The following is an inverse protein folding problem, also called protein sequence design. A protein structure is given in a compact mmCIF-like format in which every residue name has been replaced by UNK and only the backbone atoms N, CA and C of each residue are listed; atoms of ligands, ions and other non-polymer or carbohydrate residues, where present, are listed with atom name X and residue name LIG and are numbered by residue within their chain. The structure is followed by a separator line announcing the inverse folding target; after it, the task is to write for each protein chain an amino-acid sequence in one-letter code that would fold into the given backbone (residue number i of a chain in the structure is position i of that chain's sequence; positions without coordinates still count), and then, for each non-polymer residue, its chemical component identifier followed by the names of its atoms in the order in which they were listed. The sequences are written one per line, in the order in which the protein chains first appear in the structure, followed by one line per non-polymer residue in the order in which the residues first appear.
data_IF_675006881903
#
_entry.id   IF_675006881903
#
_cell.length_a   1.000
_cell.length_b   1.000
_cell.length_c   1.000
_cell.angle_alpha   90.00
_cell.angle_beta   90.00
_cell.angle_gamma   90.00
#
_symmetry.space_group_name_H-M   'P 1'
#
loop_
_entity.id
_entity.type
_entity.pdbx_description
1 polymer ?
#
# COMPACT_ATOMS: atom_id res chain seq x y z
N UNK A 1 -54.25 6.57 10.38
CA UNK A 1 -54.59 5.72 11.57
C UNK A 1 -54.53 4.19 12.11
N UNK A 2 -53.64 3.73 13.26
CA UNK A 2 -53.03 2.67 13.54
C UNK A 2 -53.76 1.13 13.52
N UNK A 3 -52.55 0.51 13.30
CA UNK A 3 -52.66 -0.47 14.22
C UNK A 3 -51.27 -1.16 14.11
N UNK A 4 -50.82 -1.60 15.34
CA UNK A 4 -49.26 -2.16 15.44
C UNK A 4 -49.39 -3.76 15.62
N UNK A 5 -48.76 -4.23 15.11
CA UNK A 5 -48.80 -5.90 15.76
C UNK A 5 -47.87 -6.15 16.81
N UNK A 6 -48.34 -6.19 18.22
CA UNK A 6 -48.02 -6.59 19.19
C UNK A 6 -46.88 -7.90 19.29
N UNK A 7 -45.86 -7.33 20.25
CA UNK A 7 -45.22 -8.20 20.70
C UNK A 7 -45.20 -9.95 21.38
N UNK A 8 -44.98 -10.77 20.98
CA UNK A 8 -45.05 -12.03 21.22
C UNK A 8 -44.82 -12.30 22.46
N UNK A 9 -45.19 -12.40 23.58
CA UNK A 9 -44.53 -12.90 24.85
C UNK A 9 -43.59 -14.52 25.16
N UNK A 10 -42.50 -14.33 25.44
CA UNK A 10 -42.32 -16.02 25.44
C UNK A 10 -43.09 -16.58 27.17
N UNK A 11 -43.77 -17.16 26.58
CA UNK A 11 -44.21 -18.32 28.03
C UNK A 11 -43.41 -18.96 28.62
N UNK A 12 -43.11 -18.57 29.85
CA UNK A 12 -41.80 -19.61 30.75
C UNK A 12 -42.93 -20.29 31.73
N UNK A 13 -42.78 -21.36 32.00
CA UNK A 13 -43.11 -22.33 32.99
C UNK A 13 -42.80 -21.79 34.57
N UNK A 14 -43.51 -21.97 35.51
CA UNK A 14 -43.68 -21.30 36.97
C UNK A 14 -42.63 -21.60 37.32
N UNK A 15 -41.14 -22.33 36.87
CA UNK A 15 -40.36 -22.47 37.57
C UNK A 15 -38.85 -22.15 36.90
N UNK A 16 -38.74 -21.68 36.11
CA UNK A 16 -37.45 -20.47 35.60
C UNK A 16 -36.78 -21.13 35.12
N UNK A 17 -36.92 -22.64 34.24
CA UNK A 17 -36.02 -23.12 33.25
C UNK A 17 -36.55 -23.00 31.89
N UNK A 18 -35.72 -23.42 30.81
CA UNK A 18 -36.27 -23.89 29.10
C UNK A 18 -35.87 -25.23 28.91
N UNK A 19 -37.40 -25.35 28.76
CA UNK A 19 -38.06 -27.15 28.50
C UNK A 19 -36.92 -27.36 27.02
N UNK A 20 -36.31 -28.73 27.17
CA UNK A 20 -35.89 -29.10 26.16
C UNK A 20 -36.94 -30.15 25.05
N UNK A 21 -36.45 -29.64 23.81
CA UNK A 21 -37.38 -30.27 22.96
C UNK A 21 -37.17 -32.16 22.30
N UNK A 22 -37.65 -32.92 22.91
CA UNK A 22 -38.03 -33.87 22.31
C UNK A 22 -38.67 -34.89 21.33
N UNK A 23 -37.96 -35.10 20.37
CA UNK A 23 -38.10 -35.64 19.26
C UNK A 23 -38.39 -37.30 19.33
N UNK A 24 -39.71 -37.67 18.78
CA UNK A 24 -40.02 -38.67 17.93
C UNK A 24 -41.89 -39.13 18.14
N UNK A 25 -42.57 -38.54 17.53
CA UNK A 25 -43.62 -39.37 16.75
C UNK A 25 -44.67 -38.60 15.83
N UNK A 26 -44.27 -39.74 14.62
CA UNK A 26 -45.96 -40.03 14.16
C UNK A 26 -45.52 -41.01 13.25
N UNK A 27 -45.83 -42.01 13.90
CA UNK A 27 -46.60 -43.02 13.36
C UNK A 27 -47.68 -43.06 11.45
N UNK A 28 -48.27 -43.28 10.69
CA UNK A 28 -48.21 -44.52 10.68
C UNK A 28 -49.13 -44.81 9.24
N UNK A 29 -49.34 -46.14 8.54
CA UNK A 29 -49.72 -46.14 7.33
C UNK A 29 -49.37 -47.50 6.14
N UNK A 30 -49.71 -48.82 6.87
CA UNK A 30 -50.34 -49.99 5.76
C UNK A 30 -49.00 -50.90 4.99
N UNK A 31 -49.06 -52.09 5.18
CA UNK A 31 -48.40 -52.97 4.44
C UNK A 31 -50.23 -53.34 3.84
N UNK A 32 -49.70 -54.67 2.84
CA UNK A 32 -48.71 -55.48 2.72
C UNK A 32 -48.44 -56.48 1.24
N UNK A 33 -47.85 -57.42 1.13
CA UNK A 33 -47.34 -58.49 0.92
C UNK A 33 -47.36 -59.01 -1.20
N UNK A 34 -46.11 -59.66 -1.27
CA UNK A 34 -45.91 -60.04 -2.83
C UNK A 34 -44.46 -60.21 -3.53
N UNK A 35 -44.19 -61.19 -2.74
CA UNK A 35 -42.77 -61.58 -3.00
C UNK A 35 -42.34 -61.70 -4.70
N UNK A 36 -41.31 -61.63 -4.84
CA UNK A 36 -40.19 -62.57 -6.27
C UNK A 36 -38.84 -62.23 -6.19
N UNK A 37 -37.85 -63.44 -5.75
CA UNK A 37 -36.25 -63.30 -6.64
C UNK A 37 -36.42 -63.29 -8.34
N UNK A 38 -35.18 -63.08 -8.34
CA UNK A 38 -34.38 -63.88 -9.92
C UNK A 38 -33.21 -63.00 -10.39
N UNK A 39 -32.24 -64.05 -10.48
CA UNK A 39 -30.94 -63.16 -10.98
C UNK A 39 -30.92 -63.14 -12.71
N UNK A 40 -30.11 -61.87 -12.88
CA UNK A 40 -29.49 -61.71 -14.24
C UNK A 40 -29.19 -62.48 -15.14
N UNK A 41 -29.28 -62.47 -16.45
CA UNK A 41 -27.88 -61.39 -17.30
C UNK A 41 -28.36 -60.86 -18.51
N UNK A 42 -27.39 -59.95 -18.85
CA UNK A 42 -26.90 -59.63 -20.12
C UNK A 42 -27.99 -58.42 -21.10
N UNK A 43 -26.99 -57.52 -21.95
CA UNK A 43 -26.63 -56.75 -23.10
C UNK A 43 -27.77 -56.17 -23.95
N UNK A 44 -27.52 -54.55 -23.69
CA UNK A 44 -27.44 -54.25 -25.07
C UNK A 44 -26.60 -52.24 -25.04
N UNK A 45 -26.20 -52.27 -26.11
CA UNK A 45 -24.72 -51.12 -26.03
C UNK A 45 -25.67 -49.92 -26.17
N UNK A 46 -25.23 -48.69 -26.01
CA UNK A 46 -25.41 -47.48 -26.39
C UNK A 46 -23.95 -46.30 -25.98
N UNK A 47 -22.78 -46.62 -26.43
CA UNK A 47 -22.16 -45.32 -26.81
C UNK A 47 -22.23 -44.17 -25.66
N UNK A 48 -21.28 -44.16 -24.91
CA UNK A 48 -20.25 -43.11 -23.54
C UNK A 48 -19.39 -42.19 -24.83
N UNK A 49 -19.74 -41.05 -24.60
CA UNK A 49 -18.49 -40.30 -25.78
C UNK A 49 -17.43 -40.11 -24.51
N UNK A 50 -16.08 -40.50 -24.59
CA UNK A 50 -15.08 -40.20 -23.62
C UNK A 50 -14.99 -39.02 -23.96
N UNK A 51 -14.51 -37.63 -23.87
CA UNK A 51 -13.82 -36.71 -23.64
C UNK A 51 -12.57 -36.64 -23.09
N UNK A 52 -11.98 -37.45 -23.93
CA UNK A 52 -10.57 -37.41 -23.64
C UNK A 52 -9.60 -36.20 -23.62
N UNK A 53 -9.61 -35.44 -22.70
CA UNK A 53 -8.77 -34.04 -22.34
C UNK A 53 -7.18 -34.54 -22.11
N UNK A 54 -6.98 -34.62 -23.47
CA UNK A 54 -5.77 -34.45 -23.94
C UNK A 54 -4.73 -33.17 -22.85
N UNK A 55 -4.24 -33.80 -21.98
CA UNK A 55 -3.32 -33.25 -21.45
C UNK A 55 -1.92 -32.88 -22.46
N UNK A 56 -1.73 -31.35 -22.99
CA UNK A 56 -0.38 -31.44 -23.65
C UNK A 56 0.39 -30.77 -22.98
N UNK A 57 1.17 -32.18 -22.77
CA UNK A 57 2.62 -31.96 -22.54
C UNK A 57 3.33 -31.06 -23.61
N UNK A 58 3.44 -29.72 -23.64
CA UNK A 58 4.68 -29.23 -23.84
C UNK A 58 5.27 -27.85 -23.60
N UNK A 59 6.33 -28.03 -23.41
CA UNK A 59 7.23 -27.81 -22.43
C UNK A 59 7.90 -26.19 -22.66
N UNK A 60 7.62 -25.31 -21.59
CA UNK A 60 9.07 -24.26 -22.02
C UNK A 60 8.98 -23.93 -20.30
N UNK A 61 10.04 -24.93 -19.57
CA UNK A 61 9.78 -24.79 -18.37
C UNK A 61 11.30 -23.46 -18.56
N UNK A 62 10.90 -22.40 -17.83
CA UNK A 62 11.76 -21.58 -17.57
C UNK A 62 11.37 -20.67 -16.90
N UNK A 63 10.29 -20.88 -15.83
CA UNK A 63 9.63 -20.14 -14.75
C UNK A 63 10.10 -21.24 -13.62
N UNK A 64 10.39 -21.47 -12.92
CA UNK A 64 10.71 -22.30 -11.21
C UNK A 64 9.95 -21.42 -10.57
N UNK A 65 8.93 -21.86 -10.70
CA UNK A 65 8.10 -21.41 -9.33
C UNK A 65 8.92 -21.30 -7.28
N UNK A 66 8.85 -20.26 -7.19
CA UNK A 66 9.66 -19.99 -5.87
C UNK A 66 8.97 -20.61 -4.84
N UNK A 67 9.65 -21.32 -4.28
CA UNK A 67 8.66 -22.25 -3.22
C UNK A 67 8.39 -20.89 -1.98
N UNK A 68 7.35 -21.31 -0.89
CA UNK A 68 7.11 -20.02 -0.16
C UNK A 68 7.98 -19.70 0.68
N UNK A 69 9.17 -20.50 1.23
CA UNK A 69 10.41 -20.16 1.82
C UNK A 69 11.35 -19.27 0.91
N UNK A 70 11.16 -19.50 -0.34
CA UNK A 70 12.12 -18.50 -1.13
C UNK A 70 11.46 -17.26 -1.27
N UNK A 71 10.35 -17.27 -1.61
CA UNK A 71 9.16 -15.89 -1.49
C UNK A 71 9.76 -15.15 -0.35
N UNK A 72 9.27 -15.58 0.71
CA UNK A 72 9.97 -15.06 1.96
C UNK A 72 11.16 -14.84 2.31
N UNK A 73 12.32 -15.32 1.70
CA UNK A 73 13.78 -15.39 1.71
C UNK A 73 13.94 -13.71 0.75
N UNK A 74 12.96 -13.87 -0.32
CA UNK A 74 13.57 -12.63 -1.11
C UNK A 74 12.53 -11.17 -0.93
N UNK A 75 11.53 -11.28 -0.41
CA UNK A 75 10.91 -10.13 0.82
C UNK A 75 12.02 -9.63 1.58
N UNK A 76 12.10 -10.68 2.39
CA UNK A 76 13.47 -10.63 3.50
C UNK A 76 14.36 -9.79 2.99
N UNK A 77 15.42 -10.33 1.64
CA UNK A 77 16.23 -9.98 1.06
C UNK A 77 16.10 -8.74 0.41
N UNK A 78 14.82 -8.69 -0.30
CA UNK A 78 14.47 -6.91 -0.55
C UNK A 78 14.62 -5.75 0.50
N UNK A 79 13.73 -6.40 2.06
CA UNK A 79 13.63 -5.64 2.73
C UNK A 79 15.14 -5.04 3.55
N UNK A 80 16.06 -6.33 3.29
CA UNK A 80 17.50 -5.95 3.91
C UNK A 80 18.18 -5.10 3.52
N UNK A 81 18.04 -5.21 1.51
CA UNK A 81 18.72 -4.39 0.73
C UNK A 81 18.40 -3.30 1.20
N UNK A 82 17.44 -2.70 1.16
CA UNK A 82 16.90 -1.31 1.50
C UNK A 82 17.49 -0.94 2.44
N UNK A 83 17.10 -2.11 3.82
CA UNK A 83 17.91 -1.06 5.20
C UNK A 83 19.18 -1.59 5.01
N UNK A 84 20.04 -2.29 4.26
CA UNK A 84 21.82 -1.83 4.10
C UNK A 84 22.02 -0.80 2.87
N UNK A 85 21.25 -0.69 1.97
CA UNK A 85 21.19 0.31 1.28
C UNK A 85 21.43 1.83 1.85
N UNK A 86 19.95 2.22 2.61
CA UNK A 86 19.87 3.13 3.53
C UNK A 86 21.39 3.54 4.39
N UNK A 87 21.98 2.24 5.22
CA UNK A 87 22.97 2.45 6.38
C UNK A 87 24.30 3.07 5.65
N UNK A 88 24.61 1.75 4.46
CA UNK A 88 25.80 1.89 3.90
C UNK A 88 25.82 3.31 2.99
N UNK A 89 24.99 3.74 2.27
CA UNK A 89 24.96 5.21 1.56
C UNK A 89 24.61 6.41 2.91
N UNK A 90 24.32 6.17 3.70
CA UNK A 90 24.26 6.85 4.75
C UNK A 90 25.53 7.20 6.00
N UNK A 91 26.21 5.79 5.76
CA UNK A 91 27.45 5.38 6.39
C UNK A 91 28.49 6.39 5.97
N UNK A 92 28.64 6.57 4.48
CA UNK A 92 29.27 6.88 3.45
C UNK A 92 29.32 8.21 2.93
N UNK A 93 27.73 8.67 2.76
CA UNK A 93 27.50 10.16 3.02
C UNK A 93 27.56 10.30 4.03
N UNK A 94 28.69 11.51 5.01
CA UNK A 94 28.14 12.06 6.16
C UNK A 94 27.85 13.72 5.42
N UNK A 95 27.64 14.45 6.33
CA UNK A 95 28.11 15.78 5.85
C UNK A 95 29.40 16.17 5.72
N UNK A 96 29.93 16.22 4.62
CA UNK A 96 31.86 16.14 3.94
C UNK A 96 31.67 16.87 3.09
N UNK A 97 31.99 18.07 2.75
CA UNK A 97 31.71 18.96 1.28
C UNK A 97 30.43 18.92 0.98
N UNK A 98 30.19 19.84 0.72
CA UNK A 98 29.08 19.94 -0.69
C UNK A 98 29.36 19.00 -1.65
N UNK A 99 28.31 18.41 -1.99
CA UNK A 99 28.79 17.03 -3.57
C UNK A 99 28.46 18.38 -4.61
N UNK A 100 28.16 19.36 -4.39
CA UNK A 100 27.96 21.16 -5.27
C UNK A 100 27.74 22.05 -4.65
N UNK A 101 28.86 22.45 -5.11
CA UNK A 101 28.52 24.50 -4.25
C UNK A 101 28.15 25.49 -4.88
N UNK A 102 26.64 25.21 -5.39
CA UNK A 102 25.78 25.64 -6.34
C UNK A 102 25.62 27.52 -6.21
N UNK A 103 26.13 27.60 -5.42
CA UNK A 103 26.37 29.09 -4.82
C UNK A 103 26.71 30.28 -6.03
N UNK A 104 28.18 29.26 -6.07
CA UNK A 104 29.17 29.78 -7.21
C UNK A 104 29.16 29.51 -8.60
N UNK A 105 27.90 28.19 -8.58
CA UNK A 105 27.97 27.72 -10.20
C UNK A 105 26.69 28.99 -10.47
N UNK A 106 27.14 28.64 -12.04
CA UNK A 106 26.37 29.12 -12.54
C UNK A 106 24.78 28.85 -12.63
N UNK A 107 23.92 29.73 -12.65
CA UNK A 107 22.58 29.45 -12.68
C UNK A 107 21.65 27.95 -13.00
N UNK A 108 22.36 27.97 -15.08
CA UNK A 108 21.99 27.04 -15.46
C UNK A 108 22.76 25.42 -15.00
N UNK A 109 23.83 25.58 -14.22
CA UNK A 109 24.24 24.04 -13.96
C UNK A 109 23.81 24.02 -12.81
N UNK A 110 23.42 24.88 -11.44
CA UNK A 110 22.33 24.64 -10.23
C UNK A 110 21.30 24.01 -11.28
N UNK A 111 20.27 24.82 -11.75
CA UNK A 111 18.89 23.70 -12.17
C UNK A 111 19.49 23.11 -12.70
N UNK A 112 21.02 22.53 -13.51
CA UNK A 112 21.08 20.94 -14.28
C UNK A 112 21.32 19.94 -12.34
N UNK A 113 22.01 20.45 -11.77
CA UNK A 113 22.31 19.48 -10.54
C UNK A 113 20.99 18.90 -9.88
N UNK A 114 19.78 20.40 -9.76
CA UNK A 114 18.71 20.00 -8.80
C UNK A 114 17.77 18.96 -9.59
N UNK A 115 17.75 19.32 -11.27
CA UNK A 115 16.63 18.34 -11.98
C UNK A 115 17.18 17.03 -12.22
N UNK A 116 18.44 17.12 -11.86
CA UNK A 116 19.31 15.69 -12.39
C UNK A 116 19.03 14.79 -10.72
N UNK A 117 19.43 15.09 -9.56
CA UNK A 117 18.98 14.68 -8.48
C UNK A 117 17.59 14.41 -8.71
N UNK A 118 16.30 15.24 -8.88
CA UNK A 118 15.04 14.89 -8.94
C UNK A 118 14.82 13.31 -9.91
N UNK A 119 15.55 13.60 -10.84
CA UNK A 119 15.32 12.19 -11.83
C UNK A 119 15.88 11.26 -11.36
N UNK A 120 17.31 11.03 -10.31
CA UNK A 120 17.98 9.64 -9.87
C UNK A 120 16.69 9.85 -8.95
N UNK A 121 16.30 10.80 -7.80
CA UNK A 121 15.31 9.78 -6.86
C UNK A 121 13.82 9.33 -8.00
N UNK A 122 13.73 9.49 -8.58
CA UNK A 122 12.68 9.15 -9.49
C UNK A 122 12.88 7.97 -10.02
N UNK A 123 13.89 7.73 -10.40
CA UNK A 123 14.37 6.54 -11.04
C UNK A 123 14.44 5.33 -9.79
N UNK A 124 15.24 5.72 -8.57
CA UNK A 124 15.51 5.37 -7.65
C UNK A 124 14.02 4.50 -7.30
N UNK A 125 12.75 4.91 -7.56
CA UNK A 125 11.70 4.35 -7.37
C UNK A 125 11.26 3.27 -8.00
N UNK A 126 11.76 3.14 -9.21
CA UNK A 126 11.55 2.09 -10.19
C UNK A 126 12.41 1.25 -9.96
N UNK A 127 13.55 0.91 -9.10
CA UNK A 127 14.48 0.18 -8.49
C UNK A 127 13.76 -0.73 -7.69
N UNK A 128 12.35 0.00 -6.56
CA UNK A 128 11.72 -1.08 -5.77
C UNK A 128 11.11 -2.42 -6.68
N UNK A 129 10.55 -2.17 -7.91
CA UNK A 129 10.16 -2.97 -8.65
C UNK A 129 11.25 -4.68 -9.15
N UNK A 130 12.71 -4.36 -9.50
CA UNK A 130 13.46 -5.30 -9.58
C UNK A 130 13.80 -6.47 -8.61
N UNK A 131 13.56 -6.55 -7.48
CA UNK A 131 13.29 -7.59 -6.70
C UNK A 131 12.27 -8.85 -7.42
N UNK A 132 11.13 -8.65 -7.67
CA UNK A 132 10.09 -8.83 -8.01
C UNK A 132 10.30 -9.72 -9.64
N UNK A 133 11.57 -9.49 -10.38
CA UNK A 133 12.00 -10.29 -11.92
C UNK A 133 11.67 -11.79 -11.22
N UNK A 134 12.83 -11.98 -9.96
CA UNK A 134 12.94 -12.96 -9.39
C UNK A 134 11.74 -13.99 -8.82
N UNK A 135 10.53 -12.95 -8.85
CA UNK A 135 9.06 -13.95 -8.52
C UNK A 135 7.82 -13.43 -9.60
N UNK A 136 7.58 -14.97 -10.16
CA UNK A 136 6.75 -15.22 -11.08
C UNK A 136 5.17 -14.97 -10.77
N UNK A 137 4.79 -15.54 -9.39
CA UNK A 137 3.19 -15.56 -8.76
C UNK A 137 3.54 -15.04 -7.04
N UNK A 138 2.63 -13.75 -6.84
CA UNK A 138 2.94 -14.03 -5.15
C UNK A 138 1.62 -14.62 -4.59
N UNK A 139 1.59 -15.68 -3.67
CA UNK A 139 0.82 -16.55 -2.89
C UNK A 139 0.17 -15.15 -2.54
N UNK A 140 -1.30 -15.55 -2.19
CA UNK A 140 -1.89 -14.57 -1.56
C UNK A 140 -2.26 -13.85 -0.41
N UNK A 141 -1.69 -15.12 0.20
CA UNK A 141 -1.03 -14.93 2.37
C UNK A 141 0.29 -14.00 1.97
N UNK A 142 0.91 -13.95 1.01
CA UNK A 142 2.24 -12.98 1.03
C UNK A 142 1.70 -12.02 0.14
N UNK A 143 0.34 -11.88 -0.42
CA UNK A 143 0.18 -10.41 -1.05
C UNK A 143 -0.06 -9.53 0.28
N UNK A 144 -1.32 -10.49 1.12
CA UNK A 144 -1.76 -9.50 2.43
C UNK A 144 -0.44 -9.73 3.09
N UNK A 145 0.71 -10.15 3.52
CA UNK A 145 1.68 -9.70 4.67
C UNK A 145 1.91 -8.42 3.63
N UNK A 146 2.63 -8.56 2.51
CA UNK A 146 3.26 -7.09 1.99
C UNK A 146 2.13 -5.90 1.69
N UNK A 147 0.99 -5.78 1.82
CA UNK A 147 -0.09 -4.96 2.07
C UNK A 147 0.47 -4.64 3.46
N UNK A 148 0.60 -5.78 4.49
CA UNK A 148 0.89 -4.96 6.20
C UNK A 148 2.18 -4.23 6.47
N UNK A 149 3.16 -4.48 5.39
CA UNK A 149 4.08 -4.35 5.58
C UNK A 149 4.14 -2.55 5.06
N UNK A 150 3.28 -2.75 3.34
CA UNK A 150 3.20 -1.29 2.60
C UNK A 150 2.47 -0.39 4.18
N UNK A 151 1.59 -0.81 3.91
CA UNK A 151 0.59 0.10 5.52
C UNK A 151 1.42 0.52 6.65
N UNK A 152 2.25 -0.21 7.22
CA UNK A 152 3.21 -0.12 8.36
C UNK A 152 4.15 1.00 8.01
N UNK A 153 4.98 0.49 6.55
CA UNK A 153 5.98 1.98 6.34
C UNK A 153 5.24 2.97 5.49
N UNK A 154 4.27 3.28 5.15
CA UNK A 154 3.32 4.30 4.40
C UNK A 154 3.05 5.22 5.73
N UNK A 155 2.34 4.68 6.77
CA UNK A 155 2.51 4.99 8.29
C UNK A 155 3.30 6.02 9.13
N UNK A 156 4.70 5.33 8.99
CA UNK A 156 6.00 5.94 9.33
C UNK A 156 6.21 7.03 8.61
N UNK A 157 6.28 6.95 7.28
CA UNK A 157 6.36 8.28 6.53
C UNK A 157 5.26 9.27 6.62
N UNK A 158 4.05 9.07 6.70
CA UNK A 158 2.83 10.29 7.18
C UNK A 158 3.34 10.79 8.80
N UNK A 159 3.74 10.24 9.39
CA UNK A 159 4.05 10.66 10.48
C UNK A 159 5.39 11.50 10.38
N UNK A 160 6.59 10.82 10.20
CA UNK A 160 7.97 11.73 9.32
C UNK A 160 7.21 12.99 9.21
N UNK A 161 6.55 13.06 7.82
CA UNK A 161 5.65 14.72 7.29
C UNK A 161 4.92 15.43 8.28
N UNK A 162 4.50 15.14 8.80
CA UNK A 162 3.87 16.22 10.18
C UNK A 162 4.20 16.62 11.01
N UNK A 163 5.80 15.88 11.26
CA UNK A 163 6.41 16.09 12.20
C UNK A 163 8.01 17.14 11.56
N UNK A 164 8.30 16.93 10.43
CA UNK A 164 8.24 17.75 9.06
C UNK A 164 7.89 19.06 8.75
N UNK A 165 6.48 19.56 8.89
CA UNK A 165 5.64 20.12 8.57
C UNK A 165 5.64 21.37 9.64
N UNK A 166 5.60 20.40 10.98
CA UNK A 166 5.32 21.39 12.15
C UNK A 166 7.19 21.78 12.16
N UNK A 167 8.29 21.05 11.96
CA UNK A 167 9.69 21.82 12.24
C UNK A 167 10.16 22.56 11.03
N UNK A 168 9.20 22.53 9.70
CA UNK A 168 9.69 23.73 8.82
C UNK A 168 9.61 25.47 9.48
N UNK A 169 10.38 26.13 8.96
CA UNK A 169 10.69 27.36 9.20
C UNK A 169 10.07 27.97 8.19
N UNK A 170 9.01 29.00 8.74
CA UNK A 170 8.33 30.00 7.71
C UNK A 170 8.30 31.29 7.75
N UNK A 171 9.29 31.60 6.91
CA UNK A 171 10.36 32.88 6.56
C UNK A 171 10.87 33.13 7.63
N UNK A 172 12.10 34.23 7.70
CA UNK A 172 13.20 34.60 8.37
C UNK A 172 13.15 34.99 9.73
N UNK A 173 11.98 35.76 9.85
CA UNK A 173 11.43 36.17 10.78
C UNK A 173 10.37 35.52 11.76
N UNK A 174 9.88 34.56 11.53
CA UNK A 174 8.73 33.87 12.54
C UNK A 174 9.21 32.85 13.01
N UNK A 175 8.85 32.34 14.17
CA UNK A 175 9.12 31.01 14.77
C UNK A 175 8.28 29.99 14.83
N UNK A 176 8.97 29.41 14.25
CA UNK A 176 8.40 27.70 14.11
C UNK A 176 6.46 27.54 13.19
N UNK A 177 6.36 27.16 12.23
CA UNK A 177 4.94 26.70 11.44
C UNK A 177 4.07 26.66 12.14
N UNK A 178 2.93 27.46 12.23
CA UNK A 178 1.66 27.20 12.81
C UNK A 178 1.23 25.84 12.58
N UNK A 179 1.49 25.39 13.72
CA UNK A 179 0.57 23.68 13.47
C UNK A 179 -1.08 23.62 12.50
N UNK A 180 -1.62 24.45 12.78
CA UNK A 180 -2.63 24.49 12.02
C UNK A 180 -2.80 24.50 10.18
N UNK A 181 -1.58 24.86 9.95
CA UNK A 181 -1.22 24.54 8.58
C UNK A 181 -0.87 22.97 8.54
N UNK A 182 -0.49 22.18 9.18
CA UNK A 182 -0.05 20.67 9.02
C UNK A 182 -1.94 19.98 8.88
N UNK A 183 -2.19 20.75 10.01
CA UNK A 183 -3.74 20.21 9.85
C UNK A 183 -4.61 20.48 9.23
N UNK A 184 -4.50 21.55 8.63
CA UNK A 184 -5.26 21.85 6.99
C UNK A 184 -4.75 20.84 6.21
N UNK A 185 -3.51 20.43 5.88
CA UNK A 185 -3.35 19.90 4.81
C UNK A 185 -4.00 18.45 5.41
N UNK A 186 -3.66 17.60 6.30
CA UNK A 186 -4.15 16.88 6.55
C UNK A 186 -5.37 16.05 6.46
N UNK A 187 -6.25 16.94 6.71
CA UNK A 187 -7.62 17.09 5.82
C UNK A 187 -7.98 16.96 5.07
N UNK A 188 -7.21 18.28 4.39
CA UNK A 188 -7.38 17.93 2.96
C UNK A 188 -6.90 16.76 2.15
N UNK A 189 -5.75 16.19 2.57
CA UNK A 189 -5.15 14.97 1.89
C UNK A 189 -6.46 13.93 2.19
N UNK A 190 -6.93 13.73 3.77
CA UNK A 190 -7.79 12.39 3.47
C UNK A 190 -9.22 13.05 2.53
N UNK A 191 -9.36 14.29 2.64
CA UNK A 191 -10.63 14.77 2.05
C UNK A 191 -10.61 14.48 0.47
N UNK A 192 -9.63 14.52 0.09
CA UNK A 192 -8.83 14.55 -0.93
C UNK A 192 -9.32 12.62 -1.80
N UNK A 193 -9.02 11.66 -1.10
CA UNK A 193 -8.69 10.95 -0.89
C UNK A 193 -10.60 9.73 -0.83
N UNK A 194 -11.02 10.05 0.31
CA UNK A 194 -12.30 10.01 0.24
C UNK A 194 -13.36 10.78 -1.28
N UNK A 195 -12.87 12.12 -1.76
CA UNK A 195 -13.07 12.57 -2.93
C UNK A 195 -13.02 11.42 -4.10
N UNK A 196 -11.39 11.43 -4.15
CA UNK A 196 -11.37 10.96 -5.10
C UNK A 196 -12.04 9.00 -5.12
N UNK A 197 -11.89 8.33 -4.15
CA UNK A 197 -12.89 7.09 -4.37
C UNK A 197 -14.20 7.20 -4.31
N UNK A 198 -15.01 8.42 -4.12
CA UNK A 198 -16.52 8.77 -4.84
C UNK A 198 -16.25 8.82 -6.10
N UNK A 199 -15.15 9.91 -6.59
CA UNK A 199 -15.58 9.82 -7.87
C UNK A 199 -14.76 8.65 -8.74
N UNK A 200 -13.88 7.77 -8.39
CA UNK A 200 -14.06 6.63 -9.08
C UNK A 200 -14.87 5.27 -8.82
N UNK A 201 -15.86 5.46 -7.86
CA UNK A 201 -16.48 4.49 -7.76
C UNK A 201 -17.83 5.13 -6.95
N UNK A 202 -18.93 4.56 -7.37
CA UNK A 202 -20.23 5.04 -6.34
C UNK A 202 -19.98 3.96 -4.98
N UNK A 203 -20.70 5.44 -3.78
CA UNK A 203 -20.64 4.94 -2.63
C UNK A 203 -19.95 3.84 -2.02
N UNK A 204 -19.05 4.37 -1.51
CA UNK A 204 -18.33 3.59 0.01
C UNK A 204 -18.07 4.59 0.96
N UNK A 205 -19.40 4.07 1.79
CA UNK A 205 -19.58 5.16 2.89
C UNK A 205 -18.69 4.42 3.61
N UNK A 206 -17.63 5.30 4.82
CA UNK A 206 -16.95 4.67 5.93
C UNK A 206 -17.91 3.64 6.38
N UNK A 207 -18.68 4.00 6.69
CA UNK A 207 -19.58 3.20 7.56
C UNK A 207 -19.66 1.45 7.70
N UNK A 208 -19.59 1.40 6.14
CA UNK A 208 -20.25 0.52 5.58
C UNK A 208 -19.39 -0.79 5.26
N UNK A 209 -17.87 0.34 5.24
CA UNK A 209 -16.65 -0.44 4.54
C UNK A 209 -16.08 -1.69 5.73
N UNK A 210 -16.71 -1.32 7.19
CA UNK A 210 -16.24 -2.30 7.96
C UNK A 210 -17.06 -3.41 8.30
N UNK A 211 -18.23 -3.85 7.31
CA UNK A 211 -19.10 -4.96 7.08
C UNK A 211 -19.86 -5.46 5.93
N UNK A 212 -19.48 -4.62 4.75
CA UNK A 212 -20.12 -5.13 3.08
C UNK A 212 -18.46 -5.94 2.28
N UNK A 213 -17.44 -5.83 3.05
CA UNK A 213 -16.20 -6.34 2.20
C UNK A 213 -16.16 -7.83 1.91
N UNK A 214 -17.60 -8.12 2.84
CA UNK A 214 -16.95 -9.90 2.12
C UNK A 214 -17.15 -10.58 0.92
N UNK A 215 -17.85 -9.66 0.19
CA UNK A 215 -18.33 -10.24 -1.09
C UNK A 215 -18.19 -9.92 -2.67
N UNK A 216 -17.65 -8.92 -2.70
CA UNK A 216 -17.11 -8.83 -4.07
C UNK A 216 -16.23 -8.69 -4.75
N UNK A 217 -15.33 -9.57 -5.52
CA UNK A 217 -14.43 -9.56 -5.91
C UNK A 217 -14.42 -9.57 -7.71
N UNK A 218 -14.25 -8.09 -8.06
CA UNK A 218 -14.69 -7.80 -9.26
C UNK A 218 -13.08 -7.03 -9.61
N UNK A 219 -12.85 -7.38 -11.24
CA UNK A 219 -11.84 -6.90 -11.28
C UNK A 219 -11.57 -5.30 -11.20
N UNK A 220 -12.70 -4.89 -11.46
CA UNK A 220 -12.64 -3.73 -11.43
C UNK A 220 -12.39 -3.02 -10.39
N UNK A 221 -12.62 -3.29 -9.08
CA UNK A 221 -12.88 -2.97 -7.80
C UNK A 221 -10.90 -2.68 -7.28
N UNK A 222 -10.62 -3.81 -7.97
CA UNK A 222 -8.76 -3.86 -7.82
C UNK A 222 -8.48 -2.54 -8.59
N UNK A 223 -8.54 -2.70 -9.59
CA UNK A 223 -8.11 -1.70 -10.84
C UNK A 223 -8.49 -0.47 -9.93
N UNK A 224 -9.72 0.15 -9.95
CA UNK A 224 -9.80 1.68 -9.05
C UNK A 224 -8.90 1.81 -8.06
N UNK A 225 -9.08 0.78 -6.94
CA UNK A 225 -7.72 0.77 -5.96
C UNK A 225 -6.77 0.93 -6.25
N UNK A 226 -6.07 0.32 -6.85
CA UNK A 226 -4.92 0.58 -7.76
C UNK A 226 -4.43 2.33 -8.48
N UNK A 227 -5.27 2.69 -8.96
CA UNK A 227 -5.26 3.84 -9.12
C UNK A 227 -5.34 5.22 -8.41
N UNK A 228 -6.26 4.79 -7.42
CA UNK A 228 -5.87 5.13 -6.12
C UNK A 228 -4.74 5.56 -4.94
N UNK A 229 -4.47 4.18 -5.06
CA UNK A 229 -3.26 4.42 -4.71
C UNK A 229 -1.68 4.93 -5.19
N UNK A 230 -1.76 5.37 -6.79
CA UNK A 230 -1.03 5.05 -7.65
C UNK A 230 -1.37 7.36 -8.04
N UNK A 231 -2.16 7.69 -7.19
CA UNK A 231 -2.84 9.17 -7.26
C UNK A 231 -2.44 9.81 -6.31
N UNK A 232 -2.43 9.10 -4.60
CA UNK A 232 -1.69 9.27 -3.58
C UNK A 232 -0.06 9.24 -3.68
N UNK A 233 0.22 8.29 -3.82
CA UNK A 233 1.70 8.17 -4.34
C UNK A 233 2.74 9.28 -5.41
N UNK A 234 1.42 9.54 -6.37
CA UNK A 234 2.11 11.21 -7.08
C UNK A 234 2.11 11.88 -6.69
N UNK A 235 0.66 12.27 -5.81
CA UNK A 235 1.12 13.40 -4.88
C UNK A 235 2.18 13.51 -3.44
N UNK A 236 2.71 12.06 -2.79
CA UNK A 236 3.52 12.24 -1.98
C UNK A 236 4.82 12.66 -2.63
N UNK A 237 4.94 11.81 -4.11
CA UNK A 237 5.98 12.31 -4.75
C UNK A 237 6.22 13.78 -5.23
N UNK A 238 4.97 14.49 -5.44
CA UNK A 238 5.72 16.19 -5.58
C UNK A 238 5.70 16.74 -4.51
N UNK A 239 5.47 16.19 -3.02
CA UNK A 239 5.82 17.43 -2.22
C UNK A 239 7.44 16.66 -1.43
N UNK A 240 8.12 15.53 -2.30
CA UNK A 240 9.49 14.71 -2.24
C UNK A 240 10.11 16.21 -3.10
N UNK A 241 9.61 16.23 -4.50
CA UNK A 241 10.00 17.34 -5.34
C UNK A 241 10.43 19.02 -4.95
N UNK A 242 9.50 18.90 -4.07
CA UNK A 242 9.15 20.09 -3.29
C UNK A 242 10.64 20.19 -2.27
N UNK A 243 10.59 19.13 -1.55
CA UNK A 243 11.68 19.22 -0.87
C UNK A 243 13.03 19.16 -0.95
N UNK A 244 13.12 18.73 -2.61
CA UNK A 244 14.62 18.68 -3.44
C UNK A 244 15.12 19.71 -3.84
N UNK A 245 13.83 20.66 -4.54
CA UNK A 245 14.23 22.03 -4.60
C UNK A 245 14.52 22.77 -3.52
N UNK A 246 13.73 22.75 -1.99
CA UNK A 246 14.45 23.59 -0.91
C UNK A 246 15.33 23.36 -0.69
N UNK A 247 15.82 21.95 -0.30
CA UNK A 247 17.24 21.37 0.29
C UNK A 247 18.07 22.46 -0.74
N UNK A 248 18.06 22.36 -1.82
CA UNK A 248 19.57 22.91 -2.64
C UNK A 248 19.46 24.12 -2.41
N UNK A 249 18.53 24.96 -2.12
CA UNK A 249 19.12 26.42 -1.24
C UNK A 249 20.15 26.71 -0.39
N UNK A 250 19.82 25.67 0.60
CA UNK A 250 20.91 25.65 1.69
C UNK A 250 22.03 24.89 1.23
N UNK A 251 23.19 25.54 1.09
CA UNK A 251 24.70 25.32 0.75
C UNK A 251 25.21 23.78 1.29
N UNK A 252 24.93 22.74 1.65
CA UNK A 252 25.63 21.68 2.26
C UNK A 252 24.81 20.86 1.88
N UNK A 253 23.44 20.93 2.30
CA UNK A 253 22.38 20.00 2.26
C UNK A 253 21.42 19.01 1.23
N UNK A 254 21.12 19.62 0.18
CA UNK A 254 20.72 19.50 -0.84
C UNK A 254 21.15 17.96 -1.39
N UNK A 255 22.13 17.96 -1.70
CA UNK A 255 22.58 16.74 -2.44
C UNK A 255 22.84 15.34 -1.76
N UNK A 256 23.00 15.53 -0.15
CA UNK A 256 22.95 14.63 0.87
C UNK A 256 21.19 14.20 1.16
N UNK A 257 20.37 15.29 1.38
CA UNK A 257 19.14 15.29 1.36
C UNK A 257 18.29 14.59 -0.14
N UNK A 258 18.79 14.66 -1.44
CA UNK A 258 18.59 14.15 -2.33
C UNK A 258 19.07 12.30 -2.70
N UNK A 259 20.11 12.37 -1.79
CA UNK A 259 20.90 10.97 -1.97
C UNK A 259 19.87 10.03 -1.19
N UNK A 260 19.39 10.47 0.45
CA UNK A 260 19.07 9.62 1.07
C UNK A 260 17.67 9.62 0.62
N UNK A 261 17.24 11.27 0.40
CA UNK A 261 15.51 9.77 -0.76
C UNK A 261 15.61 9.42 -1.69
N UNK A 262 16.38 9.60 -2.79
CA UNK A 262 16.78 8.46 -3.81
C UNK A 262 16.69 7.00 -3.14
N UNK A 263 17.47 7.04 -1.85
CA UNK A 263 17.39 5.68 -1.11
C UNK A 263 16.14 5.51 -0.22
N UNK A 264 15.25 6.38 -0.22
CA UNK A 264 13.82 6.24 0.72
C UNK A 264 12.64 5.87 -0.66
N UNK A 265 13.18 6.39 -1.65
CA UNK A 265 12.31 5.74 -2.93
C UNK A 265 12.49 4.49 -3.21
N UNK A 266 13.34 3.34 -3.13
CA UNK A 266 13.66 2.03 -3.40
C UNK A 266 12.37 1.14 -2.48
N UNK A 267 12.19 1.44 -0.68
CA UNK A 267 11.33 0.99 -0.37
C UNK A 267 10.11 1.26 -0.89
N UNK A 268 9.77 2.52 -1.20
CA UNK A 268 8.31 3.07 -1.64
C UNK A 268 8.46 2.59 -3.00
N UNK A 269 8.89 2.50 -4.01
CA UNK A 269 8.93 1.56 -5.01
C UNK A 269 8.79 0.17 -4.82
N UNK A 270 8.79 -0.80 -3.80
CA UNK A 270 8.42 -1.94 -3.59
C UNK A 270 7.17 -2.40 -3.06
N UNK A 271 6.69 -1.06 -2.17
CA UNK A 271 5.20 -0.57 -1.86
C UNK A 271 4.39 -0.23 -3.13
N UNK A 272 4.67 -0.09 -3.77
CA UNK A 272 3.90 -0.02 -5.23
C UNK A 272 3.86 -1.10 -5.90
N UNK A 273 4.99 -2.12 -6.11
CA UNK A 273 5.22 -3.17 -6.80
C UNK A 273 4.32 -4.33 -6.33
N UNK A 274 4.40 -4.25 -4.66
CA UNK A 274 3.24 -4.84 -4.14
C UNK A 274 1.47 -4.82 -4.49
N UNK A 275 1.41 -3.78 -4.92
CA UNK A 275 0.35 -3.15 -5.02
C UNK A 275 -0.05 -3.93 -6.63
N UNK A 276 0.94 -3.77 -7.27
CA UNK A 276 0.33 -3.72 -9.09
C UNK A 276 0.44 -5.25 -9.18
N UNK A 277 1.60 -5.42 -9.11
CA UNK A 277 2.34 -6.93 -9.58
C UNK A 277 0.96 -7.91 -9.31
N UNK A 278 0.36 -8.19 -8.00
CA UNK A 278 -0.95 -9.44 -8.23
C UNK A 278 -2.20 -9.00 -8.81
N UNK A 279 -2.27 -7.45 -9.25
CA UNK A 279 -3.03 -7.27 -10.30
C UNK A 279 -2.59 -7.53 -11.50
N UNK A 280 -1.69 -8.15 -12.01
CA UNK A 280 -1.44 -8.84 -13.27
C UNK A 280 -0.53 -7.79 -14.17
N UNK A 281 0.08 -6.53 -13.23
CA UNK A 281 1.07 -5.68 -14.46
C UNK A 281 2.33 -6.48 -14.14
N UNK A 282 3.02 -6.27 -15.11
CA UNK A 282 3.94 -7.17 -15.42
C UNK A 282 5.53 -6.33 -14.77
N UNK A 283 6.97 -6.93 -14.48
CA UNK A 283 7.39 -6.28 -13.35
C UNK A 283 8.04 -5.16 -14.25
N UNK A 284 8.36 -5.20 -15.85
CA UNK A 284 8.85 -3.97 -16.62
C UNK A 284 7.99 -2.80 -16.88
N UNK A 285 6.14 -2.86 -16.54
CA UNK A 285 5.14 -2.19 -16.50
C UNK A 285 4.91 -1.50 -15.00
N UNK A 286 5.69 -2.39 -14.19
CA UNK A 286 5.35 -2.00 -12.71
C UNK A 286 6.61 -1.12 -12.61
N UNK A 287 7.79 -1.23 -12.85
CA UNK A 287 9.04 -0.04 -12.68
C UNK A 287 8.81 1.16 -13.40
N UNK A 288 7.82 1.16 -14.49
CA UNK A 288 7.47 2.28 -15.40
C UNK A 288 6.86 3.03 -14.23
N UNK A 289 5.49 2.34 -14.18
CA UNK A 289 4.42 2.98 -12.95
C UNK A 289 5.58 3.55 -11.94
N UNK A 290 6.12 3.11 -10.77
CA UNK A 290 7.05 3.65 -10.02
C UNK A 290 7.89 4.38 -10.19
N UNK A 291 8.39 4.99 -11.54
CA UNK A 291 9.47 5.87 -12.11
C UNK A 291 7.50 7.06 -12.65
N UNK A 292 7.16 6.66 -13.15
CA UNK A 292 5.60 7.25 -13.62
C UNK A 292 5.39 8.11 -11.99
N UNK A 293 4.51 7.78 -11.20
CA UNK A 293 4.22 8.18 -9.46
C UNK A 293 5.24 8.86 -9.13
N UNK A 294 6.88 9.11 -9.45
CA UNK A 294 7.59 9.66 -9.08
C UNK A 294 8.11 10.97 -10.29
N UNK A 295 7.31 10.88 -11.19
CA UNK A 295 7.86 12.24 -12.11
C UNK A 295 7.46 13.37 -11.37
N UNK A 296 6.76 13.74 -10.77
CA UNK A 296 6.53 14.96 -10.00
C UNK A 296 7.40 15.42 -9.02
N UNK A 297 8.82 14.88 -8.56
CA UNK A 297 10.21 14.82 -8.14
C UNK A 297 10.61 15.90 -9.20
N UNK A 298 10.84 15.31 -10.13
CA UNK A 298 12.32 15.99 -10.93
C UNK A 298 11.60 17.50 -11.43
N UNK A 299 9.88 17.53 -11.52
CA UNK A 299 9.34 18.50 -12.22
C UNK A 299 8.97 19.59 -11.22
N UNK A 300 8.61 19.02 -10.10
CA UNK A 300 8.94 20.16 -8.56
C UNK A 300 9.91 20.58 -8.29
N UNK A 301 11.05 19.75 -8.32
CA UNK A 301 12.40 19.96 -7.84
C UNK A 301 13.01 21.98 -8.28
N UNK A 302 12.79 21.74 -9.27
CA UNK A 302 13.17 22.73 -10.51
C UNK A 302 12.39 24.33 -9.68
N UNK A 303 11.04 24.42 -10.04
CA UNK A 303 10.44 25.48 -9.27
C UNK A 303 10.40 25.68 -8.10
N UNK A 304 10.48 24.83 -7.08
CA UNK A 304 10.98 24.89 -5.76
C UNK A 304 12.47 25.19 -5.31
N UNK A 305 13.36 25.10 -5.80
CA UNK A 305 14.64 25.73 -5.97
C UNK A 305 14.50 27.34 -6.32
N UNK A 306 13.94 27.32 -7.24
CA UNK A 306 13.40 28.86 -8.12
C UNK A 306 12.70 30.19 -7.13
N UNK A 307 11.71 28.78 -6.49
CA UNK A 307 10.85 30.13 -5.75
C UNK A 307 10.51 29.46 -4.22
N UNK A 308 11.74 29.04 -3.44
CA UNK A 308 11.95 28.68 -2.49
C UNK A 308 10.70 29.71 -0.94
N UNK A 309 10.87 30.98 -1.55
CA UNK A 309 10.71 31.35 -0.54
C UNK A 309 8.57 30.88 -0.32
N UNK A 310 8.16 31.34 -1.46
CA UNK A 310 6.92 30.68 -1.90
C UNK A 310 6.65 29.08 -1.29
N UNK A 311 7.18 28.41 -2.11
CA UNK A 311 7.41 27.17 -1.23
C UNK A 311 7.92 26.42 0.17
N UNK A 312 8.50 27.01 0.89
CA UNK A 312 8.87 27.40 1.97
C UNK A 312 7.29 27.60 3.02
N UNK A 313 6.28 28.52 2.28
CA UNK A 313 4.96 28.98 2.97
C UNK A 313 4.14 27.84 2.73
N UNK A 314 4.02 27.05 1.69
CA UNK A 314 2.80 26.38 1.03
C UNK A 314 3.42 24.94 1.75
N UNK A 315 4.44 24.56 1.66
CA UNK A 315 5.03 22.72 2.24
C UNK A 315 4.50 22.61 3.61
N UNK A 316 4.11 23.52 4.61
CA UNK A 316 3.30 22.76 5.66
C UNK A 316 2.20 22.34 4.89
N UNK A 317 1.62 22.87 4.47
CA UNK A 317 -0.10 22.49 3.52
C UNK A 317 0.33 21.25 3.25
N UNK A 318 1.05 21.26 2.21
CA UNK A 318 1.43 20.06 1.68
C UNK A 318 1.83 18.62 1.89
N UNK A 319 2.87 18.73 2.87
CA UNK A 319 3.28 17.87 3.94
C UNK A 319 2.19 16.95 4.52
N UNK A 320 1.26 18.32 5.39
CA UNK A 320 -0.19 17.55 5.86
C UNK A 320 -0.80 17.13 4.96
N UNK A 321 -0.69 17.48 3.84
CA UNK A 321 -1.78 16.67 3.05
C UNK A 321 -1.43 15.19 2.56
N UNK A 322 -0.33 15.09 2.04
CA UNK A 322 0.71 14.46 1.48
C UNK A 322 0.18 12.91 2.94
N UNK A 323 0.63 13.63 4.16
CA UNK A 323 0.78 12.53 5.22
C UNK A 323 -1.02 11.94 5.43
N UNK A 324 -1.79 13.07 5.43
CA UNK A 324 -3.35 12.79 5.80
C UNK A 324 -3.66 11.67 4.53
N UNK A 325 -3.42 11.95 3.07
CA UNK A 325 -3.90 10.84 2.29
C UNK A 325 -3.10 9.56 2.36
N UNK A 326 -1.80 9.34 2.51
CA UNK A 326 -1.24 8.52 3.20
C UNK A 326 -1.49 7.42 4.50
N UNK A 327 -1.93 8.67 5.60
CA UNK A 327 -2.28 7.26 6.29
C UNK A 327 -3.40 6.66 6.05
N UNK A 328 -4.85 7.43 5.85
CA UNK A 328 -5.82 7.26 5.13
C UNK A 328 -5.87 5.52 4.38
N UNK A 329 -5.59 5.93 3.25
CA UNK A 329 -4.74 4.85 2.26
C UNK A 329 -4.23 3.33 2.89
N UNK A 330 -3.20 3.87 3.76
CA UNK A 330 -2.53 2.93 4.47
C UNK A 330 -3.29 1.88 5.25
N UNK A 331 -4.35 2.69 6.48
CA UNK A 331 -5.01 2.17 7.54
C UNK A 331 -6.36 1.68 6.82
N UNK A 332 -6.91 2.11 5.25
CA UNK A 332 -8.39 1.79 4.60
C UNK A 332 -8.54 0.73 3.61
N UNK A 333 -7.34 1.12 2.69
CA UNK A 333 -7.13 0.72 1.52
C UNK A 333 -5.92 -0.77 1.84
N UNK A 334 -4.78 -0.66 2.26
CA UNK A 334 -3.54 -1.41 2.55
C UNK A 334 -3.97 -2.33 3.36
N UNK A 335 -4.20 -2.06 4.71
CA UNK A 335 -4.21 -2.42 5.83
C UNK A 335 -5.82 -3.88 5.88
N UNK A 336 -6.73 -2.89 5.65
CA UNK A 336 -7.64 -3.57 5.18
C UNK A 336 -7.94 -4.80 4.48
N UNK A 337 -7.23 -4.84 3.23
CA UNK A 337 -6.52 -5.52 2.24
C UNK A 337 -5.88 -6.85 2.54
N UNK A 338 -5.09 -6.78 3.53
CA UNK A 338 -3.96 -7.68 4.21
C UNK A 338 -4.77 -8.55 5.21
N UNK A 339 -5.68 -7.68 6.36
CA UNK A 339 -7.03 -8.58 7.10
C UNK A 339 -8.30 -9.41 6.11
N UNK A 340 -7.85 -9.35 4.76
CA UNK A 340 -8.77 -10.23 4.43
C UNK A 340 -8.25 -11.81 4.60
N UNK A 341 -6.77 -11.82 4.25
CA UNK A 341 -6.16 -12.95 4.76
C UNK A 341 -5.09 -13.42 5.76
N UNK A 342 -5.05 -12.30 6.47
CA UNK A 342 -4.26 -12.64 7.75
C UNK A 342 -5.38 -12.28 9.12
N UNK A 343 -4.72 -12.94 10.52
CA UNK A 343 -5.43 -12.67 11.26
C UNK A 343 -5.33 -11.05 11.39
N UNK A 344 -6.02 -10.24 12.45
CA UNK A 344 -5.90 -9.09 12.91
C UNK A 344 -4.53 -9.03 13.50
N UNK A 345 -4.38 -9.81 14.58
CA UNK A 345 -3.13 -10.15 15.49
C UNK A 345 -1.69 -10.20 14.64
N UNK A 346 -2.04 -11.21 13.46
CA UNK A 346 -0.50 -11.53 12.44
C UNK A 346 -0.65 -9.74 11.82
N UNK A 347 -1.77 -9.42 11.10
CA UNK A 347 -1.54 -7.63 10.36
C UNK A 347 -1.53 -6.74 11.25
N UNK A 348 -1.84 -6.32 12.31
CA UNK A 348 -1.47 -5.34 13.24
C UNK A 348 0.23 -5.64 13.36
N UNK A 349 0.57 -6.67 13.92
CA UNK A 349 1.83 -6.73 14.24
C UNK A 349 3.12 -6.84 13.27
N UNK A 350 2.88 -7.16 11.63
CA UNK A 350 3.95 -6.77 10.61
C UNK A 350 3.55 -5.66 10.60
N UNK A 351 2.46 -4.64 10.34
CA UNK A 351 2.32 -3.47 10.39
C UNK A 351 3.29 -2.93 11.35
N UNK A 352 2.63 -2.64 12.32
CA UNK A 352 3.29 -2.04 13.68
C UNK A 352 5.51 -2.15 13.76
N UNK A 353 5.94 -3.77 13.12
CA UNK A 353 7.08 -4.06 13.17
C UNK A 353 7.64 -3.10 11.88
N UNK A 354 7.06 -3.24 10.83
CA UNK A 354 7.77 -2.50 9.13
C UNK A 354 7.35 -1.11 9.70
N UNK A 355 6.51 -0.46 10.85
CA UNK A 355 6.43 1.06 10.69
C UNK A 355 7.96 0.96 11.45
N UNK A 356 7.77 0.34 12.65
CA UNK A 356 8.91 1.15 13.87
C UNK A 356 10.44 0.58 13.07
N UNK A 357 10.74 -0.25 11.88
CA UNK A 357 11.95 -0.55 10.99
C UNK A 357 12.10 0.74 10.35
N UNK A 358 10.50 0.95 9.29
CA UNK A 358 10.65 2.22 9.03
C UNK A 358 11.45 3.58 9.46
N UNK A 359 10.29 3.72 10.79
CA UNK A 359 11.14 5.17 11.53
C UNK A 359 12.25 4.84 12.23
N UNK A 360 12.61 4.06 12.57
CA UNK A 360 13.95 3.72 13.44
C UNK A 360 15.10 4.60 12.02
N UNK A 361 14.91 3.94 10.77
CA UNK A 361 15.51 4.25 9.56
C UNK A 361 15.31 5.55 9.28
N UNK A 362 14.63 6.23 9.69
CA UNK A 362 14.22 7.41 8.99
C UNK A 362 14.75 8.37 10.34
N UNK A 363 14.72 7.73 11.53
CA UNK A 363 15.46 8.44 12.97
C UNK A 363 16.87 8.92 12.38
N UNK A 364 17.64 7.30 12.20
CA UNK A 364 18.99 7.36 12.25
C UNK A 364 19.56 8.17 10.98
N UNK A 365 18.86 8.54 10.01
CA UNK A 365 18.86 9.26 8.67
C UNK A 365 19.27 10.43 9.10
N UNK A 366 17.91 10.68 10.04
CA UNK A 366 17.85 12.33 10.78
C UNK A 366 18.93 12.85 11.62
N UNK A 367 19.20 11.82 12.22
CA UNK A 367 20.80 11.91 13.28
C UNK A 367 21.69 12.21 12.56
N UNK A 368 22.35 11.73 11.34
CA UNK A 368 22.98 11.97 10.60
C UNK A 368 22.80 13.27 9.42
N UNK A 369 21.84 14.12 9.44
CA UNK A 369 21.28 14.85 8.69
C UNK A 369 21.67 16.31 9.15
N UNK A 370 21.76 16.26 10.64
CA UNK A 370 21.57 17.54 12.01
C UNK A 370 22.69 17.76 12.29
#
# INVERSE_FOLDING_TARGET
MPREPRERAATRDDDGKPGAVDTDAAREGALPEGGREWASPTSASSKEGKIRIIRSSSGNNLGKRLTRPRQMVLLGVALAVTAHSVYFLSARLGPRAPLFDLHKAPLHDAIGVVWSSGWITAASTGLGAIPFVLVNELSPRLVAVCNAVAAGMMMAAALGLVVEGCLEETAPDTMSTPIWRVLLGLYLGVGFVKLSSHVVGDEVDPAEVLDDMSRSKSRDIDTKRAMVIMAVMTLHSFTEGVGIGVSYHSQSLGGFISATLAVHNVPEGIAVAIVLIPRGFGVLATTLWCIFSSLPQPLMAVPAYLFVDYFRFVTPVGFGFSAGAMAFVSLFELLSEARERLSAREAYSIMALAMTVMGLTQAFLREKTM
#
